data_IF_560684823335
#
_entry.id   IF_560684823335
#
_cell.length_a   1.000
_cell.length_b   1.000
_cell.length_c   1.000
_cell.angle_alpha   90.00
_cell.angle_beta   90.00
_cell.angle_gamma   90.00
#
_symmetry.space_group_name_H-M   'P 1'
#
loop_
_entity.id
_entity.type
_entity.pdbx_description
1 polymer ?
#
# COMPACT_ATOMS: atom_id res chain seq x y z
N UNK A 1 10.06 -42.65 -26.83
CA UNK A 1 11.93 -41.83 -25.97
C UNK A 1 11.58 -40.49 -25.67
N UNK A 2 10.98 -40.21 -24.96
CA UNK A 2 11.01 -38.32 -24.56
C UNK A 2 10.03 -38.45 -23.94
N UNK A 3 10.26 -37.23 -22.88
CA UNK A 3 9.71 -37.29 -21.33
C UNK A 3 8.30 -36.67 -21.22
N UNK A 4 7.46 -37.08 -20.21
CA UNK A 4 6.30 -36.42 -19.29
C UNK A 4 6.99 -34.91 -18.49
N UNK A 5 5.70 -34.07 -18.82
CA UNK A 5 5.45 -32.69 -17.99
C UNK A 5 3.92 -32.57 -17.91
N UNK A 6 3.64 -33.32 -16.52
CA UNK A 6 2.33 -32.68 -15.84
C UNK A 6 2.12 -31.69 -15.30
N UNK A 7 1.07 -31.06 -15.77
CA UNK A 7 0.78 -28.98 -15.80
C UNK A 7 -0.52 -29.46 -15.06
N UNK A 8 -0.50 -29.68 -13.49
CA UNK A 8 -1.20 -28.58 -12.95
C UNK A 8 -2.55 -27.80 -13.47
N UNK A 9 -3.14 -28.54 -12.73
CA UNK A 9 -5.16 -27.83 -12.58
C UNK A 9 -5.97 -27.82 -11.40
N UNK A 10 -5.52 -27.73 -10.26
CA UNK A 10 -6.91 -27.34 -9.62
C UNK A 10 -6.11 -26.58 -8.47
N UNK A 11 -6.64 -25.23 -8.36
CA UNK A 11 -6.61 -24.62 -6.96
C UNK A 11 -8.15 -24.38 -6.40
N UNK A 12 -8.39 -24.90 -5.91
CA UNK A 12 -9.45 -24.58 -5.53
C UNK A 12 -9.37 -23.84 -4.02
N UNK A 13 -10.64 -22.94 -4.42
CA UNK A 13 -10.72 -22.58 -2.98
C UNK A 13 -10.67 -23.36 -1.70
N UNK A 14 -9.92 -23.38 -0.79
CA UNK A 14 -9.53 -24.16 0.55
C UNK A 14 -10.80 -23.65 1.78
N UNK A 15 -11.24 -23.92 1.35
CA UNK A 15 -12.67 -24.21 2.63
C UNK A 15 -12.17 -25.42 2.90
N UNK A 16 -11.04 -25.64 4.35
CA UNK A 16 -10.52 -26.85 4.78
C UNK A 16 -11.58 -27.89 5.76
N UNK A 17 -12.27 -28.24 5.42
CA UNK A 17 -13.16 -28.92 6.25
C UNK A 17 -12.25 -30.21 7.22
N UNK A 18 -11.89 -29.50 8.41
CA UNK A 18 -11.05 -30.47 9.68
C UNK A 18 -12.11 -31.73 9.92
N UNK A 19 -11.63 -32.84 9.25
CA UNK A 19 -12.26 -34.65 10.24
C UNK A 19 -11.16 -34.03 11.36
N UNK A 20 -12.57 -33.95 12.66
CA UNK A 20 -11.83 -33.83 13.77
C UNK A 20 -11.74 -35.05 14.21
N UNK A 21 -10.55 -36.15 14.10
CA UNK A 21 -10.34 -37.26 15.05
C UNK A 21 -9.66 -37.16 16.65
N UNK A 22 -10.58 -37.22 17.30
CA UNK A 22 -10.16 -37.12 18.83
C UNK A 22 -8.82 -37.63 18.98
N UNK A 23 -8.10 -37.12 19.22
CA UNK A 23 -6.96 -37.24 20.25
C UNK A 23 -6.81 -36.10 21.34
N UNK A 24 -6.86 -37.15 22.68
CA UNK A 24 -6.94 -35.76 23.84
C UNK A 24 -5.33 -35.07 23.62
N UNK A 25 -5.58 -33.77 23.50
CA UNK A 25 -4.49 -32.44 22.87
C UNK A 25 -4.09 -32.22 24.55
N UNK A 26 -2.44 -32.71 24.53
CA UNK A 26 -1.97 -32.01 25.95
C UNK A 26 -1.57 -30.25 25.91
N UNK A 27 -1.85 -29.89 26.49
CA UNK A 27 -2.33 -28.32 26.90
C UNK A 27 -2.27 -27.83 25.52
N UNK A 28 -3.69 -27.26 25.15
CA UNK A 28 -4.03 -26.88 23.82
C UNK A 28 -2.80 -24.98 23.62
N UNK A 29 -1.78 -25.30 22.84
CA UNK A 29 -1.42 -24.07 22.54
C UNK A 29 -2.34 -23.20 22.51
N UNK A 30 -1.99 -21.91 23.25
CA UNK A 30 -3.13 -20.53 23.13
C UNK A 30 -2.47 -19.62 21.74
N UNK A 31 -3.49 -18.74 21.37
CA UNK A 31 -2.76 -18.01 20.32
C UNK A 31 -2.03 -16.57 21.30
N UNK A 32 -1.71 -16.80 22.58
CA UNK A 32 -1.64 -16.03 23.53
C UNK A 32 -0.12 -16.57 23.60
N UNK A 33 -0.32 -17.94 23.84
CA UNK A 33 1.07 -18.36 24.13
C UNK A 33 2.01 -18.42 23.16
N UNK A 34 1.86 -18.47 21.79
CA UNK A 34 2.27 -18.52 20.30
C UNK A 34 2.73 -17.21 20.47
N UNK A 35 1.98 -15.93 20.74
CA UNK A 35 2.76 -14.46 20.58
C UNK A 35 3.58 -14.36 21.66
N UNK A 36 3.23 -14.46 22.66
CA UNK A 36 4.22 -14.12 24.18
C UNK A 36 5.82 -15.01 23.64
N UNK A 37 5.60 -16.22 23.00
CA UNK A 37 6.57 -16.89 22.89
C UNK A 37 7.72 -16.14 21.43
N UNK A 38 6.62 -15.72 20.36
CA UNK A 38 7.17 -14.30 19.22
C UNK A 38 7.49 -13.38 20.27
N UNK A 39 7.62 -12.83 20.96
CA UNK A 39 7.90 -11.71 21.50
C UNK A 39 8.77 -11.84 22.66
N UNK A 40 9.40 -12.87 22.92
CA UNK A 40 10.16 -13.45 23.93
C UNK A 40 11.44 -13.63 22.65
N UNK A 41 10.87 -14.72 21.86
CA UNK A 41 11.91 -14.89 20.74
C UNK A 41 12.80 -13.63 19.85
N UNK A 42 11.57 -12.56 20.10
CA UNK A 42 12.12 -10.95 19.57
C UNK A 42 12.99 -10.19 20.36
N UNK A 43 13.47 -10.53 21.22
CA UNK A 43 13.79 -9.75 22.11
C UNK A 43 13.17 -9.28 23.62
N UNK A 44 12.12 -9.97 23.76
CA UNK A 44 11.61 -9.57 24.91
C UNK A 44 10.54 -8.44 25.31
N UNK A 45 9.37 -8.18 25.85
CA UNK A 45 8.72 -6.88 26.51
C UNK A 45 9.53 -5.93 26.31
N UNK A 46 10.01 -6.17 27.86
CA UNK A 46 10.69 -4.80 28.25
C UNK A 46 12.01 -4.01 26.80
N UNK A 47 12.62 -4.64 26.21
CA UNK A 47 13.70 -4.50 25.12
C UNK A 47 12.73 -4.39 24.27
N UNK A 48 11.66 -4.35 23.76
CA UNK A 48 10.45 -4.00 22.62
C UNK A 48 10.14 -3.02 22.95
N UNK A 49 9.83 -2.49 24.57
CA UNK A 49 9.30 -1.43 25.11
C UNK A 49 10.28 0.00 24.93
N UNK A 50 11.62 -0.46 25.45
CA UNK A 50 12.62 0.34 25.17
C UNK A 50 13.25 0.95 24.00
N UNK A 51 12.14 0.69 22.71
CA UNK A 51 12.72 1.20 21.40
C UNK A 51 11.85 2.33 21.26
N UNK A 52 12.34 3.51 21.28
CA UNK A 52 11.65 4.89 21.14
C UNK A 52 11.38 5.12 19.95
N UNK A 53 12.30 4.77 19.01
CA UNK A 53 12.51 4.79 17.32
C UNK A 53 12.88 4.10 16.77
N UNK A 54 13.02 3.96 15.40
CA UNK A 54 13.88 2.97 14.32
C UNK A 54 14.01 3.71 13.10
N UNK A 55 15.06 4.21 12.97
CA UNK A 55 15.90 4.49 11.75
C UNK A 55 16.53 3.77 10.30
N UNK A 56 15.66 3.55 9.34
CA UNK A 56 16.50 2.20 8.16
C UNK A 56 17.07 3.64 7.49
N UNK A 57 18.03 2.73 6.28
CA UNK A 57 18.95 3.49 5.76
C UNK A 57 19.19 2.22 4.53
N UNK A 58 19.95 2.74 3.74
CA UNK A 58 20.81 1.66 2.71
C UNK A 58 19.59 0.57 2.04
N UNK A 59 18.74 1.18 1.69
CA UNK A 59 17.35 0.07 1.88
C UNK A 59 17.77 -0.27 0.00
N UNK A 60 17.13 -1.43 -0.53
CA UNK A 60 16.93 -1.69 -2.31
C UNK A 60 15.48 -1.92 -1.60
N UNK A 61 15.02 -1.74 -2.95
CA UNK A 61 13.53 -2.07 -3.21
C UNK A 61 13.34 -2.20 -4.44
N UNK A 62 12.06 -2.63 -5.10
CA UNK A 62 11.78 -3.12 -6.39
C UNK A 62 10.62 -3.15 -6.30
N UNK A 63 9.71 -2.61 -7.11
CA UNK A 63 8.21 -2.73 -7.06
C UNK A 63 7.81 -2.45 -9.07
N UNK A 64 7.49 -3.45 -9.63
CA UNK A 64 7.23 -3.28 -10.85
C UNK A 64 8.11 -2.69 -11.62
N UNK A 65 8.21 -1.76 -12.80
CA UNK A 65 9.32 -0.94 -13.30
C UNK A 65 10.43 -0.13 -12.09
N UNK A 66 9.72 0.39 -11.13
CA UNK A 66 10.75 1.09 -10.12
C UNK A 66 11.48 0.20 -9.07
N UNK A 67 12.69 0.86 -8.98
CA UNK A 67 13.82 0.06 -7.71
C UNK A 67 14.28 1.61 -7.63
N UNK A 68 14.87 0.84 -6.11
CA UNK A 68 15.77 1.91 -5.44
C UNK A 68 16.99 0.96 -5.58
N UNK A 69 18.37 1.83 -5.43
CA UNK A 69 19.22 1.31 -4.91
C UNK A 69 20.70 1.79 -3.64
N UNK A 70 19.84 1.25 -2.51
CA UNK A 70 20.43 1.67 -1.42
C UNK A 70 20.12 2.85 -0.61
N UNK A 71 19.31 3.56 -1.85
CA UNK A 71 18.59 4.95 -1.34
C UNK A 71 17.46 4.79 -0.56
N UNK A 72 16.92 3.84 -0.57
CA UNK A 72 15.13 3.67 0.38
C UNK A 72 15.64 4.01 1.70
N UNK A 73 14.99 4.97 2.43
CA UNK A 73 15.18 5.43 3.89
C UNK A 73 13.80 5.50 4.47
N UNK A 74 13.55 4.78 5.75
CA UNK A 74 12.50 4.81 7.01
C UNK A 74 12.71 5.14 7.70
N UNK A 75 11.80 6.43 8.63
CA UNK A 75 11.61 6.29 9.70
C UNK A 75 10.56 5.55 11.18
N UNK A 76 10.63 5.35 11.80
CA UNK A 76 8.89 5.07 12.80
C UNK A 76 9.75 5.46 13.78
N UNK A 77 8.65 6.48 14.37
CA UNK A 77 8.45 6.67 15.98
C UNK A 77 7.44 6.22 16.85
N UNK A 78 7.71 6.24 18.23
CA UNK A 78 6.26 5.89 18.97
C UNK A 78 5.91 7.46 19.05
N UNK A 79 4.33 7.68 19.60
CA UNK A 79 3.51 6.44 19.42
C UNK A 79 2.89 6.22 18.82
N UNK A 80 3.03 7.12 17.22
CA UNK A 80 2.59 5.97 16.04
C UNK A 80 2.78 7.04 14.75
N UNK A 81 4.55 7.62 14.92
CA UNK A 81 5.11 8.12 13.62
C UNK A 81 5.75 7.46 12.48
N UNK A 82 5.50 8.05 11.15
CA UNK A 82 6.04 7.49 9.88
C UNK A 82 6.37 8.38 8.84
N UNK A 83 7.51 8.16 8.19
CA UNK A 83 8.01 8.83 7.12
C UNK A 83 8.88 7.41 6.46
N UNK A 84 8.31 8.11 5.19
CA UNK A 84 9.08 6.99 3.91
C UNK A 84 9.95 7.97 2.97
N UNK A 85 11.18 7.72 3.02
CA UNK A 85 12.21 8.75 2.26
C UNK A 85 12.97 9.51 3.16
N UNK A 86 13.50 10.66 2.73
CA UNK A 86 14.57 11.40 3.88
C UNK A 86 14.21 12.75 3.86
N UNK A 87 13.87 13.25 4.73
CA UNK A 87 12.88 14.44 5.40
C UNK A 87 13.86 15.54 4.89
N UNK A 88 15.59 15.19 4.68
CA UNK A 88 16.43 16.19 3.82
C UNK A 88 16.89 16.81 2.39
N UNK A 89 16.19 15.18 1.82
CA UNK A 89 16.77 15.32 0.47
C UNK A 89 15.02 14.00 -0.19
N UNK A 90 13.80 14.94 0.17
CA UNK A 90 12.34 14.59 -0.10
C UNK A 90 11.87 13.82 -1.73
N UNK A 91 13.42 13.81 -2.57
CA UNK A 91 13.33 13.41 -3.76
C UNK A 91 11.63 13.67 -4.26
N UNK A 92 11.46 12.70 -5.24
CA UNK A 92 10.15 12.49 -6.42
C UNK A 92 8.71 12.08 -5.60
N UNK A 93 8.76 11.48 -4.31
CA UNK A 93 7.80 11.10 -3.35
C UNK A 93 8.14 10.55 -1.80
N UNK A 94 7.58 11.17 -1.08
CA UNK A 94 7.99 10.80 0.37
C UNK A 94 5.54 10.77 0.92
N UNK A 95 5.81 9.33 1.60
CA UNK A 95 4.73 9.62 2.74
C UNK A 95 5.40 9.38 4.40
N UNK A 96 3.98 9.97 4.92
CA UNK A 96 4.75 9.79 6.52
C UNK A 96 2.22 9.97 7.24
N UNK A 97 2.92 9.36 8.61
CA UNK A 97 2.61 9.63 9.51
C UNK A 97 2.55 10.76 10.83
N UNK A 98 2.06 11.52 11.13
CA UNK A 98 2.08 12.41 11.76
C UNK A 98 0.90 12.85 13.19
N UNK A 99 -0.09 11.35 12.58
CA UNK A 99 -1.13 11.49 13.44
C UNK A 99 -2.54 11.51 12.29
N UNK A 100 -2.08 12.10 11.37
CA UNK A 100 -3.28 11.75 9.81
C UNK A 100 -2.04 11.17 8.69
N UNK A 101 -2.47 10.63 7.92
CA UNK A 101 -1.44 10.25 6.90
C UNK A 101 -1.38 11.17 5.59
N UNK A 102 0.03 11.44 4.85
CA UNK A 102 0.09 12.31 4.40
C UNK A 102 0.85 11.46 2.85
N UNK A 103 1.13 12.17 1.80
CA UNK A 103 1.82 12.21 0.99
C UNK A 103 2.41 13.50 0.07
N UNK A 104 3.85 13.39 -0.37
CA UNK A 104 4.50 14.81 -0.69
C UNK A 104 4.86 14.04 -2.28
N UNK A 105 4.53 14.68 -3.61
CA UNK A 105 4.66 14.47 -4.66
C UNK A 105 5.26 15.87 -5.51
N UNK A 106 6.92 15.59 -5.39
CA UNK A 106 7.84 17.27 -6.35
C UNK A 106 7.00 17.51 -7.58
N UNK A 107 6.25 16.73 -7.91
CA UNK A 107 5.37 17.21 -9.58
C UNK A 107 4.04 16.87 -9.08
N UNK A 108 2.86 17.70 -8.81
CA UNK A 108 3.32 19.02 -9.06
C UNK A 108 3.66 19.53 -8.02
N UNK A 109 4.61 19.31 -6.87
CA UNK A 109 5.11 19.70 -5.55
C UNK A 109 3.97 20.36 -4.42
N UNK A 110 2.94 19.17 -3.96
CA UNK A 110 2.10 18.89 -3.11
C UNK A 110 2.41 18.07 -2.06
N UNK A 111 1.28 18.64 -1.41
CA UNK A 111 0.94 17.35 0.34
C UNK A 111 -0.46 17.10 -0.13
N UNK A 112 -0.10 15.89 0.27
CA UNK A 112 -1.73 15.74 0.19
C UNK A 112 -2.57 14.58 1.18
N UNK A 113 -3.20 14.84 2.05
CA UNK A 113 -3.55 13.66 3.26
C UNK A 113 -4.34 13.44 2.75
N UNK A 114 -3.89 11.96 2.54
CA UNK A 114 -4.73 10.62 2.08
C UNK A 114 -6.26 10.37 3.47
N UNK A 115 -6.80 9.90 2.78
CA UNK A 115 -7.87 9.39 3.20
C UNK A 115 -8.40 7.84 3.05
N UNK A 116 -9.70 7.08 3.35
CA UNK A 116 -10.04 5.77 3.36
C UNK A 116 -8.91 4.79 3.20
N UNK A 117 -8.81 3.52 2.02
CA UNK A 117 -8.03 2.68 2.26
C UNK A 117 -6.65 3.10 2.41
N UNK A 118 -5.80 4.50 1.98
CA UNK A 118 -4.54 4.93 1.74
C UNK A 118 -4.20 5.00 3.26
N UNK A 119 -4.95 5.72 4.00
CA UNK A 119 -4.80 6.57 5.64
C UNK A 119 -5.17 5.18 6.21
N UNK A 120 -5.62 4.06 5.87
CA UNK A 120 -5.94 2.85 6.75
C UNK A 120 -4.50 2.04 6.35
N UNK A 121 -3.83 2.22 5.16
CA UNK A 121 -2.58 1.62 4.95
C UNK A 121 -1.46 2.13 5.99
N UNK A 122 -1.39 3.88 6.05
CA UNK A 122 -0.64 4.51 6.74
C UNK A 122 -0.67 4.69 8.56
N UNK A 123 -1.71 4.22 8.79
CA UNK A 123 -2.06 3.81 10.42
C UNK A 123 -1.40 1.96 10.42
N UNK A 124 -1.76 1.41 9.84
CA UNK A 124 -1.16 -0.01 10.19
C UNK A 124 0.17 -0.21 10.30
N UNK A 125 0.78 0.70 9.13
CA UNK A 125 2.34 0.70 9.61
C UNK A 125 2.87 1.62 9.90
N UNK A 126 2.50 2.25 10.97
CA UNK A 126 3.32 3.72 11.73
C UNK A 126 4.02 3.14 12.57
N UNK A 127 3.01 2.43 13.92
CA UNK A 127 3.98 1.76 14.96
C UNK A 127 5.43 1.50 14.89
N UNK A 128 6.21 1.53 15.86
CA UNK A 128 6.96 0.96 15.96
C UNK A 128 7.04 -0.74 16.19
N UNK A 129 5.71 -0.78 17.09
CA UNK A 129 6.42 -2.38 17.29
C UNK A 129 5.03 -3.51 16.72
N UNK A 130 5.77 -4.77 16.71
CA UNK A 130 4.98 -5.22 15.72
C UNK A 130 3.52 -5.54 15.71
N UNK A 131 2.00 -5.48 14.86
CA UNK A 131 1.07 -5.59 15.43
C UNK A 131 0.07 -6.49 16.53
N UNK A 132 0.77 -7.23 16.20
CA UNK A 132 0.50 -8.84 17.46
C UNK A 132 1.40 -7.99 19.10
N UNK A 133 2.33 -7.54 19.22
CA UNK A 133 2.36 -6.93 20.81
C UNK A 133 0.80 -5.78 20.99
N UNK A 134 0.85 -6.36 22.57
CA UNK A 134 -0.12 -5.72 23.14
C UNK A 134 -1.33 -5.74 22.61
N UNK A 135 -1.66 -6.83 21.55
CA UNK A 135 -2.88 -6.28 20.27
C UNK A 135 -3.89 -5.98 21.00
N UNK A 136 -4.33 -6.56 22.40
CA UNK A 136 -5.66 -6.07 22.79
C UNK A 136 -5.92 -4.53 23.09
N UNK A 137 -4.45 -4.47 23.83
CA UNK A 137 -4.93 -3.01 24.04
C UNK A 137 -5.12 -1.99 23.33
N UNK A 138 -4.25 -2.10 21.83
CA UNK A 138 -4.68 -1.40 20.88
C UNK A 138 -6.04 -2.02 19.81
N UNK A 139 -7.15 -2.72 20.65
CA UNK A 139 -8.13 -2.69 20.35
C UNK A 139 -8.28 -4.22 19.21
N UNK A 140 -7.27 -4.83 18.54
CA UNK A 140 -7.35 -5.75 17.68
C UNK A 140 -7.92 -7.62 18.88
N UNK A 141 -8.41 -8.40 17.73
CA UNK A 141 -8.37 -9.50 18.02
C UNK A 141 -7.43 -10.76 17.50
N UNK A 142 -6.84 -11.83 18.39
CA UNK A 142 -6.19 -12.77 17.21
C UNK A 142 -6.76 -14.30 17.80
N UNK A 143 -6.46 -14.94 17.05
CA UNK A 143 -6.85 -16.23 17.06
C UNK A 143 -5.85 -17.48 16.10
N UNK A 144 -5.54 -18.62 16.82
CA UNK A 144 -4.30 -19.82 16.70
C UNK A 144 -5.37 -20.34 15.41
N UNK A 145 -5.16 -20.65 14.05
CA UNK A 145 -6.02 -21.01 13.03
C UNK A 145 -5.11 -22.57 13.26
N UNK A 146 -4.25 -22.89 13.27
CA UNK A 146 -3.78 -24.04 14.05
C UNK A 146 -2.23 -23.92 13.20
N UNK A 147 -1.61 -25.23 12.49
CA UNK A 147 -0.46 -25.47 12.28
C UNK A 147 -0.37 -25.99 10.68
N UNK A 148 0.39 -25.27 9.97
CA UNK A 148 0.92 -25.76 8.31
C UNK A 148 2.20 -25.82 7.99
N UNK A 149 2.74 -25.81 6.86
CA UNK A 149 3.74 -26.15 6.40
C UNK A 149 4.20 -25.17 5.28
N UNK A 150 5.06 -23.91 5.27
CA UNK A 150 5.29 -22.94 4.80
C UNK A 150 6.91 -22.93 4.33
N UNK A 151 7.35 -22.77 2.87
CA UNK A 151 8.18 -23.02 2.50
C UNK A 151 9.37 -24.55 3.34
N UNK A 152 8.67 -25.44 3.63
CA UNK A 152 9.36 -26.75 3.84
C UNK A 152 9.64 -26.39 5.63
N UNK A 153 8.85 -25.50 5.95
CA UNK A 153 8.93 -25.48 7.47
C UNK A 153 7.68 -25.48 7.98
N UNK A 154 7.57 -26.23 9.57
CA UNK A 154 6.14 -26.31 9.94
C UNK A 154 6.41 -24.78 10.84
N UNK A 155 5.00 -24.41 10.89
CA UNK A 155 4.15 -22.83 11.54
C UNK A 155 3.09 -22.73 11.89
N UNK A 156 3.24 -21.84 13.11
CA UNK A 156 1.64 -21.60 13.72
C UNK A 156 0.84 -20.95 13.04
N UNK A 157 -0.35 -20.66 12.39
CA UNK A 157 -0.54 -19.28 11.54
C UNK A 157 -1.84 -18.74 12.73
N UNK A 158 -1.46 -17.53 12.87
CA UNK A 158 -2.60 -16.33 14.12
C UNK A 158 -2.98 -15.25 12.82
N UNK A 159 -4.29 -15.78 12.72
CA UNK A 159 -4.87 -14.77 12.56
C UNK A 159 -4.92 -13.51 13.64
N UNK A 160 -4.82 -12.00 12.90
CA UNK A 160 -5.22 -10.48 13.72
C UNK A 160 -6.35 -10.15 12.98
N UNK A 161 -7.34 -9.98 13.63
CA UNK A 161 -8.21 -8.93 13.32
C UNK A 161 -7.97 -7.47 13.90
N UNK A 162 -7.72 -6.50 13.09
CA UNK A 162 -7.35 -5.14 13.60
C UNK A 162 -8.65 -4.14 14.27
N UNK A 163 -8.39 -3.44 14.83
CA UNK A 163 -9.70 -2.32 15.16
C UNK A 163 -11.09 -1.93 13.91
N UNK A 164 -10.27 -1.54 13.41
CA UNK A 164 -10.89 -1.01 11.77
C UNK A 164 -11.61 -2.58 11.04
N UNK A 165 -11.42 -3.53 11.56
CA UNK A 165 -12.09 -4.77 10.77
C UNK A 165 -11.12 -5.45 9.89
N UNK A 166 -9.81 -4.94 9.90
CA UNK A 166 -7.78 -5.35 8.66
C UNK A 166 -7.81 -6.48 9.28
N UNK A 167 -7.97 -7.49 8.07
CA UNK A 167 -7.41 -9.09 8.87
C UNK A 167 -6.17 -9.65 8.21
N UNK A 168 -5.17 -9.79 8.84
CA UNK A 168 -3.94 -10.12 8.98
C UNK A 168 -3.80 -11.54 9.33
N UNK A 169 -2.59 -12.19 8.80
CA UNK A 169 -2.16 -13.73 9.09
C UNK A 169 -0.90 -14.11 9.00
N UNK A 170 -0.41 -14.35 10.52
CA UNK A 170 1.19 -14.36 10.39
C UNK A 170 1.59 -15.74 10.66
N UNK A 171 2.49 -15.93 10.19
CA UNK A 171 3.45 -17.65 9.76
C UNK A 171 4.30 -17.58 10.69
N UNK A 172 4.23 -17.82 12.25
CA UNK A 172 5.30 -17.98 12.91
C UNK A 172 6.01 -19.24 13.39
N UNK A 173 7.23 -19.54 12.65
CA UNK A 173 7.93 -20.51 12.66
C UNK A 173 8.18 -21.71 14.20
N UNK A 174 7.81 -22.69 14.06
CA UNK A 174 7.16 -23.50 15.41
C UNK A 174 8.38 -23.44 16.29
N UNK A 175 10.15 -23.74 15.53
CA UNK A 175 11.11 -24.02 15.87
C UNK A 175 11.45 -22.63 17.19
N UNK A 176 11.79 -21.47 15.95
CA UNK A 176 12.22 -20.27 16.22
C UNK A 176 11.40 -19.04 17.25
N UNK A 177 9.86 -19.19 16.66
CA UNK A 177 8.88 -18.83 17.03
C UNK A 177 9.42 -16.94 16.47
N UNK A 178 9.80 -17.06 15.58
CA UNK A 178 9.96 -15.84 14.60
C UNK A 178 8.99 -15.62 13.70
N UNK A 179 8.80 -14.87 12.95
CA UNK A 179 7.70 -14.60 11.32
C UNK A 179 8.02 -14.67 10.60
N UNK A 180 7.80 -15.97 9.46
CA UNK A 180 8.58 -16.13 8.53
C UNK A 180 7.87 -15.37 7.34
N UNK A 181 6.20 -15.36 7.49
CA UNK A 181 5.49 -14.65 6.37
C UNK A 181 4.55 -14.06 7.21
N UNK A 182 4.22 -13.00 6.44
CA UNK A 182 2.89 -12.51 7.07
C UNK A 182 1.76 -12.01 5.54
N UNK A 183 0.36 -12.48 5.24
CA UNK A 183 -0.57 -12.45 4.36
C UNK A 183 -1.59 -11.67 4.95
N UNK A 184 -1.88 -10.71 3.73
CA UNK A 184 -3.60 -10.51 4.20
C UNK A 184 -3.90 -10.10 2.68
N UNK A 185 -5.34 -9.53 2.39
CA UNK A 185 -6.23 -9.27 1.09
C UNK A 185 -6.70 -7.70 1.11
N UNK A 186 -5.73 -7.07 0.09
CA UNK A 186 -5.51 -5.36 0.39
C UNK A 186 -5.28 -5.32 -1.07
N UNK A 187 -5.86 -3.79 -1.60
CA UNK A 187 -5.48 -3.09 -2.68
C UNK A 187 -4.03 -3.17 -3.04
N UNK A 188 -3.45 -3.29 -4.31
CA UNK A 188 -2.02 -2.32 -4.03
C UNK A 188 -1.88 -1.15 -4.12
N UNK A 189 -0.77 -0.58 -3.24
CA UNK A 189 -1.15 1.05 -3.19
C UNK A 189 -2.40 1.62 -2.65
N UNK A 190 -3.24 0.75 -2.20
CA UNK A 190 -4.87 1.17 -1.58
C UNK A 190 -5.48 1.59 -2.61
N UNK A 191 -5.19 1.14 -3.89
CA UNK A 191 -6.29 1.35 -5.09
C UNK A 191 -6.91 0.25 -5.97
N UNK A 192 -7.76 0.22 -6.67
CA UNK A 192 -7.81 -0.72 -7.11
C UNK A 192 -8.33 -2.22 -6.04
N UNK A 193 -8.81 -3.48 -6.91
CA UNK A 193 -9.57 -4.86 -6.73
C UNK A 193 -8.30 -4.97 -5.50
N UNK A 194 -9.15 -5.88 -4.13
CA UNK A 194 -7.95 -6.28 -3.07
C UNK A 194 -7.34 -7.71 -4.29
N UNK A 195 -6.21 -7.62 -3.75
CA UNK A 195 -5.57 -8.95 -4.07
C UNK A 195 -5.08 -9.58 -2.68
N UNK A 196 -5.31 -10.79 -2.92
CA UNK A 196 -4.50 -11.81 -1.80
C UNK A 196 -2.92 -11.74 -1.92
N UNK A 197 -2.28 -11.71 -0.73
CA UNK A 197 -0.47 -11.23 -0.65
C UNK A 197 -0.42 -12.22 0.38
N UNK A 198 1.35 -12.65 -0.18
CA UNK A 198 2.11 -13.37 1.18
C UNK A 198 2.73 -12.23 1.12
N UNK A 199 3.92 -11.89 2.14
CA UNK A 199 5.52 -11.05 2.32
C UNK A 199 6.09 -12.15 2.87
N UNK A 200 6.92 -12.77 2.24
CA UNK A 200 8.09 -13.25 3.09
C UNK A 200 8.92 -12.34 3.47
N UNK A 201 9.28 -13.18 5.06
CA UNK A 201 9.92 -11.98 6.11
C UNK A 201 11.36 -12.93 5.85
N UNK A 202 12.52 -12.23 6.29
CA UNK A 202 13.75 -12.68 6.67
C UNK A 202 14.48 -12.02 6.95
N UNK A 203 16.01 -12.59 7.70
CA UNK A 203 17.35 -11.63 8.21
C UNK A 203 16.87 -10.59 9.14
N UNK A 204 16.38 -11.70 10.35
CA UNK A 204 16.36 -10.53 11.32
C UNK A 204 18.06 -10.35 11.67
N UNK A 205 18.24 -9.80 12.46
CA UNK A 205 19.42 -8.85 13.37
C UNK A 205 19.08 -8.33 14.34
N UNK A 206 19.86 -8.37 15.44
CA UNK A 206 19.46 -7.40 16.16
C UNK A 206 19.90 -6.20 16.29
N UNK A 207 18.86 -5.21 17.07
CA UNK A 207 18.93 -4.23 16.83
C UNK A 207 18.20 -3.55 18.05
N UNK A 208 19.14 -2.58 18.83
CA UNK A 208 18.85 -2.33 20.29
C UNK A 208 18.38 -3.46 21.37
N UNK A 209 18.87 -4.69 21.24
CA UNK A 209 18.66 -5.69 22.10
C UNK A 209 17.11 -6.83 21.02
N UNK A 210 16.69 -5.94 20.27
CA UNK A 210 15.45 -6.91 19.44
C UNK A 210 16.14 -7.48 17.96
N UNK A 211 15.63 -8.43 17.40
CA UNK A 211 15.65 -9.14 16.54
C UNK A 211 14.36 -8.39 15.80
N UNK A 212 15.64 -7.55 14.73
CA UNK A 212 14.03 -6.92 13.27
C UNK A 212 14.58 -7.51 12.04
N UNK A 213 13.44 -8.00 11.32
CA UNK A 213 13.50 -8.17 9.86
C UNK A 213 13.64 -7.07 9.05
N UNK A 214 15.37 -7.77 8.35
CA UNK A 214 16.09 -6.33 7.33
C UNK A 214 15.23 -7.52 5.57
N UNK A 215 14.83 -8.45 5.58
CA UNK A 215 14.39 -8.69 4.00
C UNK A 215 12.90 -9.18 4.08
N UNK A 216 12.41 -8.50 2.78
CA UNK A 216 10.91 -8.61 2.56
C UNK A 216 10.74 -8.99 0.56
N UNK A 217 10.01 -10.14 1.14
CA UNK A 217 9.46 -10.01 -0.63
C UNK A 217 7.93 -10.23 -0.82
N UNK A 218 7.43 -9.95 -0.95
CA UNK A 218 5.75 -9.90 -1.44
C UNK A 218 5.44 -10.21 -2.82
N UNK A 219 4.39 -11.22 -2.69
CA UNK A 219 3.83 -11.69 -4.04
C UNK A 219 2.30 -12.25 -3.82
N UNK A 220 1.59 -11.84 -4.94
CA UNK A 220 0.72 -12.70 -5.10
C UNK A 220 0.13 -14.00 -4.95
N UNK A 221 -1.09 -13.94 -4.09
CA UNK A 221 -1.66 -15.23 -4.25
C UNK A 221 -2.83 -15.17 -4.98
N UNK A 222 -3.10 -15.89 -6.31
CA UNK A 222 -3.04 -17.26 -6.64
C UNK A 222 -2.00 -17.13 -7.71
N UNK A 223 -1.46 -16.39 -8.40
CA UNK A 223 -0.40 -16.36 -9.64
C UNK A 223 1.14 -16.46 -9.15
N UNK A 224 1.56 -16.27 -7.43
CA UNK A 224 2.95 -16.49 -7.57
C UNK A 224 4.08 -15.39 -7.68
N UNK A 225 3.09 -13.97 -8.79
CA UNK A 225 3.83 -13.41 -9.19
C UNK A 225 4.25 -12.11 -8.06
N UNK A 226 5.54 -11.76 -7.86
CA UNK A 226 6.32 -10.45 -7.27
C UNK A 226 5.72 -9.46 -7.33
N UNK A 227 5.35 -8.82 -6.57
CA UNK A 227 4.73 -7.99 -6.19
C UNK A 227 5.80 -6.66 -5.57
N UNK A 228 6.22 -6.68 -4.70
CA UNK A 228 7.46 -6.05 -4.46
C UNK A 228 8.73 -6.57 -3.26
N UNK A 229 10.32 -6.43 -3.88
CA UNK A 229 11.39 -7.02 -2.88
C UNK A 229 11.42 -5.55 -1.78
N UNK A 230 12.08 -5.80 -0.88
CA UNK A 230 12.96 -4.50 0.24
C UNK A 230 14.27 -5.12 0.54
N UNK A 231 15.25 -5.03 0.94
CA UNK A 231 16.35 -5.22 1.79
C UNK A 231 16.72 -3.76 2.72
N UNK A 232 16.58 -4.20 3.42
CA UNK A 232 17.52 -2.80 4.80
C UNK A 232 19.01 -3.32 4.83
N UNK A 233 19.94 -1.82 4.51
CA UNK A 233 20.64 -1.96 4.94
C UNK A 233 21.10 -2.38 6.32
N UNK A 234 20.74 -0.99 7.04
CA UNK A 234 20.62 -0.79 8.46
C UNK A 234 19.83 -0.72 9.04
N UNK A 235 19.53 -0.79 10.25
CA UNK A 235 18.37 -0.43 11.54
C UNK A 235 18.78 0.06 12.71
N UNK A 236 18.91 1.29 12.88
CA UNK A 236 19.44 1.60 13.58
C UNK A 236 18.16 2.41 14.78
N UNK A 237 18.27 1.65 16.46
CA UNK A 237 17.09 1.86 17.21
C UNK A 237 17.85 3.38 17.80
N UNK A 238 16.17 4.17 18.77
CA UNK A 238 16.65 4.97 19.52
C UNK A 238 17.69 6.51 19.27
N UNK A 239 17.70 6.36 17.77
CA UNK A 239 18.33 7.59 17.46
C UNK A 239 17.41 9.09 17.58
N UNK A 240 18.47 10.19 17.70
CA UNK A 240 17.42 11.53 18.28
C UNK A 240 17.28 12.15 16.66
N UNK A 241 15.83 12.31 16.51
CA UNK A 241 14.98 13.02 15.51
C UNK A 241 14.41 14.36 15.69
N UNK A 242 14.25 15.44 14.66
CA UNK A 242 13.97 16.43 15.03
C UNK A 242 12.47 16.44 15.17
N UNK A 243 11.81 17.83 15.90
CA UNK A 243 10.21 17.46 16.29
C UNK A 243 9.26 17.42 14.89
N UNK A 244 9.57 18.02 14.02
CA UNK A 244 9.34 18.14 12.63
C UNK A 244 9.91 17.17 11.86
N UNK A 245 10.10 16.18 12.12
CA UNK A 245 11.25 14.50 11.24
C UNK A 245 9.96 13.99 10.28
N UNK A 246 8.54 13.88 11.10
CA UNK A 246 7.92 12.81 10.39
C UNK A 246 6.49 13.65 9.78
N UNK A 247 6.54 15.45 9.95
CA UNK A 247 5.51 16.10 9.05
C UNK A 247 6.24 16.55 7.73
N UNK A 248 4.88 17.05 6.75
CA UNK A 248 5.14 16.69 5.55
C UNK A 248 5.78 18.10 5.20
N UNK A 249 6.60 18.07 4.24
CA UNK A 249 7.89 19.75 4.04
C UNK A 249 6.92 20.97 3.84
N UNK A 250 7.53 21.87 4.49
CA UNK A 250 6.75 22.89 4.63
C UNK A 250 7.08 24.47 3.52
N UNK A 251 6.27 24.57 2.46
CA UNK A 251 6.43 25.06 1.00
C UNK A 251 5.39 26.29 1.15
N UNK A 252 5.93 27.33 0.13
CA UNK A 252 4.85 28.59 -0.29
C UNK A 252 4.23 28.01 -1.32
N UNK A 253 2.92 27.92 -1.67
CA UNK A 253 1.74 27.48 -2.32
C UNK A 253 1.83 28.10 -3.80
N UNK A 254 2.46 27.83 -4.66
CA UNK A 254 1.98 28.70 -5.83
C UNK A 254 0.54 28.59 -6.29
N UNK A 255 -0.45 29.12 -6.85
CA UNK A 255 -1.94 29.22 -7.61
C UNK A 255 -2.28 27.85 -7.92
N UNK A 256 -1.42 27.41 -8.62
CA UNK A 256 -1.99 25.85 -8.85
C UNK A 256 -1.65 25.02 -8.30
N UNK A 257 -0.53 24.70 -7.22
CA UNK A 257 -1.07 23.60 -6.19
C UNK A 257 -1.90 24.21 -5.16
N UNK A 258 -2.35 25.78 -4.89
CA UNK A 258 -3.35 25.59 -4.18
C UNK A 258 -4.92 25.19 -4.78
N UNK A 259 -4.60 24.81 -6.36
CA UNK A 259 -5.89 24.74 -6.76
C UNK A 259 -6.31 23.32 -6.65
N UNK A 260 -5.00 22.20 -6.63
CA UNK A 260 -5.00 21.31 -6.31
C UNK A 260 -5.35 20.62 -5.08
N UNK A 261 -4.66 21.26 -4.06
CA UNK A 261 -4.66 20.91 -2.68
C UNK A 261 -6.31 21.26 -2.24
N UNK A 262 -6.74 21.96 -3.01
CA UNK A 262 -8.33 22.45 -2.30
C UNK A 262 -9.35 21.86 -3.63
N UNK A 263 -9.28 21.16 -4.64
CA UNK A 263 -9.86 20.11 -5.41
C UNK A 263 -9.70 18.93 -4.37
N UNK A 264 -8.57 18.53 -4.62
CA UNK A 264 -8.43 16.99 -3.60
C UNK A 264 -9.19 17.45 -2.26
N UNK A 265 -9.15 18.84 -1.05
CA UNK A 265 -10.05 19.11 0.01
C UNK A 265 -11.49 18.62 -0.28
N UNK A 266 -12.07 19.05 -1.27
CA UNK A 266 -13.26 19.19 -1.63
C UNK A 266 -13.96 18.09 -2.22
N UNK A 267 -12.82 17.10 -2.42
CA UNK A 267 -13.65 15.83 -3.10
C UNK A 267 -15.20 15.13 -2.79
N UNK A 268 -15.09 15.30 -1.66
CA UNK A 268 -16.68 14.98 -1.36
C UNK A 268 -18.03 15.91 -1.30
N UNK A 269 -17.58 17.14 -2.14
CA UNK A 269 -18.49 18.10 -2.35
C UNK A 269 -17.95 18.72 -4.11
N UNK A 270 -18.92 17.86 -4.44
CA UNK A 270 -18.34 18.27 -6.09
C UNK A 270 -18.84 19.31 -6.75
N UNK A 271 -20.14 19.99 -5.69
CA UNK A 271 -20.66 21.57 -6.28
C UNK A 271 -19.66 22.52 -5.74
N UNK A 272 -19.00 22.28 -4.14
CA UNK A 272 -17.70 23.19 -3.76
C UNK A 272 -16.26 23.22 -5.01
N UNK A 273 -15.90 21.85 -4.98
CA UNK A 273 -14.91 21.28 -5.94
C UNK A 273 -15.20 22.10 -7.16
N UNK A 274 -15.96 21.61 -8.47
CA UNK A 274 -16.61 22.71 -9.23
C UNK A 274 -16.66 24.58 -9.01
N UNK A 275 -17.00 25.16 -8.26
CA UNK A 275 -16.98 26.03 -8.21
C UNK A 275 -15.62 27.09 -7.83
N UNK A 276 -14.80 26.34 -7.11
CA UNK A 276 -13.33 26.57 -6.82
C UNK A 276 -12.26 26.58 -7.97
N UNK A 277 -12.72 25.38 -9.11
CA UNK A 277 -11.97 25.13 -10.61
C UNK A 277 -12.40 26.02 -11.22
N UNK A 278 -14.05 26.78 -11.38
CA UNK A 278 -14.52 27.91 -12.20
C UNK A 278 -14.13 29.16 -11.81
N UNK A 279 -13.94 29.56 -10.58
CA UNK A 279 -13.34 30.66 -9.83
C UNK A 279 -11.92 30.87 -10.36
N UNK A 280 -11.03 30.05 -9.98
CA UNK A 280 -9.72 29.90 -10.51
C UNK A 280 -9.42 30.22 -12.19
N UNK A 281 -9.91 29.56 -12.57
CA UNK A 281 -9.97 29.34 -14.69
C UNK A 281 -10.18 30.94 -14.78
N UNK A 282 -11.20 31.77 -14.02
CA UNK A 282 -11.58 33.09 -13.91
C UNK A 282 -10.55 34.05 -13.64
N UNK A 283 -9.94 33.92 -12.80
CA UNK A 283 -9.02 34.59 -11.69
C UNK A 283 -7.57 34.81 -12.81
N UNK A 284 -7.25 33.84 -13.24
CA UNK A 284 -5.82 33.10 -13.92
C UNK A 284 -6.16 32.41 -15.41
N UNK A 285 -6.87 32.92 -16.66
CA UNK A 285 -7.49 32.20 -17.44
C UNK A 285 -6.05 31.87 -18.42
N UNK A 286 -4.93 32.70 -18.51
CA UNK A 286 -3.84 32.13 -18.58
C UNK A 286 -3.00 30.66 -18.44
N UNK A 287 -3.50 30.26 -17.47
CA UNK A 287 -2.36 29.08 -16.64
C UNK A 287 -3.43 27.90 -16.93
N UNK A 288 -2.23 26.93 -17.23
CA UNK A 288 -2.65 25.41 -18.18
C UNK A 288 -2.90 24.85 -16.40
N UNK A 289 -3.90 24.29 -16.88
CA UNK A 289 -4.41 23.43 -15.41
C UNK A 289 -4.37 21.97 -15.82
N UNK A 290 -4.00 21.56 -17.02
CA UNK A 290 -4.11 20.15 -17.77
C UNK A 290 -3.90 18.89 -16.79
N UNK A 291 -2.47 19.22 -16.40
CA UNK A 291 -1.43 18.35 -15.68
C UNK A 291 -2.20 18.41 -14.41
N UNK A 292 -1.98 19.89 -13.58
CA UNK A 292 -3.25 19.46 -12.15
C UNK A 292 -4.44 19.02 -12.11
N UNK A 293 -4.83 19.40 -13.04
CA UNK A 293 -6.69 18.77 -12.92
C UNK A 293 -6.09 17.00 -12.79
N UNK A 294 -5.71 16.67 -14.10
CA UNK A 294 -5.01 15.24 -13.96
C UNK A 294 -4.79 14.89 -12.57
N UNK A 295 -3.77 14.96 -12.31
CA UNK A 295 -3.58 14.72 -10.84
C UNK A 295 -3.81 14.84 -9.51
N UNK A 296 -5.21 15.88 -9.59
CA UNK A 296 -6.26 16.32 -8.37
C UNK A 296 -7.01 15.09 -8.90
N UNK A 297 -7.79 14.83 -9.73
CA UNK A 297 -8.93 13.76 -10.23
C UNK A 297 -8.16 12.45 -9.83
N UNK A 298 -7.25 12.08 -10.51
CA UNK A 298 -6.21 10.45 -10.14
C UNK A 298 -6.69 10.37 -8.60
N UNK A 299 -6.28 11.45 -7.64
CA UNK A 299 -6.03 11.70 -6.20
C UNK A 299 -7.02 11.08 -5.74
N UNK A 300 -8.46 12.68 -6.36
CA UNK A 300 -9.55 11.76 -5.82
C UNK A 300 -10.15 10.89 -6.02
N UNK A 301 -9.93 10.29 -7.55
CA UNK A 301 -10.45 8.84 -7.96
C UNK A 301 -9.70 7.87 -6.67
N UNK A 302 -8.33 7.67 -6.20
CA UNK A 302 -7.64 6.82 -5.85
C UNK A 302 -8.51 6.76 -4.02
N UNK A 303 -9.11 8.10 -3.77
CA UNK A 303 -9.81 7.73 -2.00
C UNK A 303 -11.32 7.26 -2.44
N UNK A 304 -11.60 6.91 -3.49
CA UNK A 304 -13.18 6.55 -3.66
C UNK A 304 -14.11 7.66 -3.89
N UNK A 305 -13.50 8.40 -4.18
CA UNK A 305 -14.40 9.85 -4.43
C UNK A 305 -14.86 9.81 -6.54
N UNK A 306 -15.65 8.46 -7.21
CA UNK A 306 -15.27 8.42 -8.23
C UNK A 306 -16.21 9.42 -8.94
N UNK A 307 -17.11 9.59 -8.56
CA UNK A 307 -18.45 10.86 -9.12
C UNK A 307 -17.43 12.25 -9.06
N UNK A 308 -16.76 12.94 -8.03
CA UNK A 308 -16.07 13.71 -8.23
C UNK A 308 -14.49 13.82 -9.50
N UNK A 309 -14.41 12.50 -9.53
CA UNK A 309 -13.16 12.54 -10.40
C UNK A 309 -14.00 12.63 -11.45
N UNK A 310 -14.81 11.57 -12.10
CA UNK A 310 -15.31 12.02 -13.39
C UNK A 310 -15.66 13.13 -13.92
N UNK A 311 -16.11 13.87 -12.78
CA UNK A 311 -16.56 15.05 -12.84
C UNK A 311 -15.52 16.26 -13.38
N UNK A 312 -14.77 16.17 -12.50
CA UNK A 312 -13.41 17.30 -12.58
C UNK A 312 -12.91 16.73 -13.89
N UNK A 313 -12.60 15.45 -14.56
CA UNK A 313 -11.72 15.03 -15.18
C UNK A 313 -12.13 15.17 -16.95
N UNK A 314 -13.69 15.13 -16.72
CA UNK A 314 -14.49 15.30 -18.09
C UNK A 314 -14.51 16.91 -18.17
N UNK A 315 -14.40 17.56 -17.10
CA UNK A 315 -14.15 19.15 -17.30
C UNK A 315 -12.95 19.41 -18.01
N UNK A 316 -12.11 18.75 -17.70
CA UNK A 316 -10.45 18.54 -17.65
C UNK A 316 -10.31 18.36 -19.54
N UNK A 317 -10.98 17.46 -19.97
CA UNK A 317 -11.57 16.93 -21.52
C UNK A 317 -12.00 17.51 -22.34
N UNK A 318 -12.68 18.16 -21.99
CA UNK A 318 -13.43 19.42 -22.52
C UNK A 318 -12.26 20.71 -22.39
N UNK A 319 -12.09 20.95 -21.51
CA UNK A 319 -10.87 22.22 -21.62
C UNK A 319 -9.52 22.15 -22.86
N UNK A 320 -9.51 20.45 -22.61
CA UNK A 320 -7.45 20.64 -23.11
C UNK A 320 -8.28 19.44 -24.04
N UNK A 321 -8.87 19.25 -25.44
CA UNK A 321 -9.32 18.08 -25.85
C UNK A 321 -8.49 17.42 -26.81
N UNK A 322 -7.18 18.33 -26.87
CA UNK A 322 -5.74 17.61 -27.57
C UNK A 322 -4.87 16.96 -26.36
N UNK A 323 -5.51 16.53 -25.01
CA UNK A 323 -4.87 16.23 -23.74
C UNK A 323 -4.88 14.43 -24.17
N UNK A 324 -3.39 13.67 -24.48
CA UNK A 324 -3.72 12.28 -24.28
C UNK A 324 -3.66 12.27 -22.36
N UNK A 325 -2.92 12.69 -21.71
CA UNK A 325 -3.38 12.45 -20.81
C UNK A 325 -4.47 13.02 -19.83
N UNK A 326 -5.51 13.48 -20.06
CA UNK A 326 -6.46 13.87 -19.62
C UNK A 326 -7.42 12.88 -20.04
N UNK A 327 -7.39 12.34 -21.45
CA UNK A 327 -8.00 11.31 -22.02
C UNK A 327 -7.79 9.81 -21.08
N UNK A 328 -6.37 9.83 -20.54
CA UNK A 328 -5.73 8.64 -20.29
C UNK A 328 -6.63 8.55 -18.82
N UNK A 329 -6.04 9.75 -18.15
CA UNK A 329 -7.29 10.00 -16.82
C UNK A 329 -8.78 9.58 -16.36
N UNK A 330 -9.53 10.35 -17.98
CA UNK A 330 -10.83 9.73 -17.89
C UNK A 330 -11.14 8.34 -17.79
N UNK A 331 -10.35 7.92 -18.91
CA UNK A 331 -10.16 6.67 -19.18
C UNK A 331 -10.37 5.55 -17.79
N UNK A 332 -9.32 5.77 -16.79
CA UNK A 332 -8.75 5.19 -15.36
C UNK A 332 -10.38 5.84 -14.60
N UNK A 333 -10.28 6.79 -14.43
CA UNK A 333 -11.92 7.01 -13.70
C UNK A 333 -13.01 6.09 -14.34
N UNK A 334 -13.43 5.72 -15.38
CA UNK A 334 -14.04 5.37 -15.82
C UNK A 334 -14.15 3.88 -15.38
N UNK A 335 -13.03 3.40 -16.17
CA UNK A 335 -12.41 2.00 -15.47
C UNK A 335 -12.75 1.59 -14.03
N UNK A 336 -12.55 2.33 -12.72
CA UNK A 336 -12.67 2.10 -12.14
C UNK A 336 -14.36 2.29 -11.21
N UNK A 337 -15.07 3.08 -12.14
CA UNK A 337 -16.41 3.01 -11.95
C UNK A 337 -17.02 2.11 -12.97
N UNK A 338 -16.02 1.11 -13.13
CA UNK A 338 -16.78 0.05 -13.56
C UNK A 338 -17.83 0.20 -15.09
N UNK A 339 -17.39 1.07 -15.86
CA UNK A 339 -17.93 1.60 -17.46
C UNK A 339 -16.63 0.90 -18.43
N UNK A 340 -16.64 0.19 -18.31
CA UNK A 340 -15.28 -0.75 -19.16
C UNK A 340 -15.58 -0.24 -20.74
N UNK A 341 -16.43 0.19 -21.22
CA UNK A 341 -17.02 0.32 -23.05
C UNK A 341 -16.69 2.00 -22.99
N UNK A 342 -16.46 3.10 -21.48
CA UNK A 342 -16.19 4.00 -21.91
C UNK A 342 -15.10 4.12 -21.36
N UNK A 343 -14.32 3.77 -20.73
CA UNK A 343 -13.03 3.46 -20.39
C UNK A 343 -11.76 3.12 -21.66
N UNK A 344 -12.39 1.97 -22.13
CA UNK A 344 -11.82 1.33 -23.66
C UNK A 344 -11.80 2.55 -24.86
N UNK A 345 -12.88 3.30 -24.91
CA UNK A 345 -12.92 4.47 -25.69
C UNK A 345 -12.04 5.98 -25.49
N UNK A 346 -12.11 6.33 -24.14
CA UNK A 346 -11.14 7.21 -23.32
C UNK A 346 -10.05 6.64 -24.20
N UNK A 347 -9.09 5.41 -23.55
CA UNK A 347 -7.95 5.18 -24.02
C UNK A 347 -7.63 4.93 -25.06
N UNK A 348 -8.39 4.55 -25.90
CA UNK A 348 -8.35 4.47 -27.34
C UNK A 348 -8.38 6.10 -28.01
N UNK A 349 -8.80 6.86 -27.26
CA UNK A 349 -9.12 8.35 -27.54
C UNK A 349 -7.36 9.12 -27.81
N UNK A 350 -7.11 8.44 -26.35
CA UNK A 350 -5.77 9.01 -25.84
C UNK A 350 -4.40 8.71 -26.80
N UNK A 351 -4.42 7.65 -26.89
CA UNK A 351 -3.41 6.60 -28.14
C UNK A 351 -4.10 7.81 -29.82
N UNK A 352 -5.42 8.10 -30.27
CA UNK A 352 -5.24 9.10 -30.89
C UNK A 352 -4.82 10.28 -30.98
N UNK A 353 -4.47 10.70 -30.11
CA UNK A 353 -3.61 12.14 -29.82
C UNK A 353 -2.36 11.69 -29.96
N UNK A 354 -2.06 10.66 -29.21
CA UNK A 354 -0.33 9.91 -28.99
C UNK A 354 -0.07 8.72 -29.32
N UNK A 355 0.23 7.84 -30.52
CA UNK A 355 -0.09 6.54 -30.55
C UNK A 355 1.00 5.68 -29.65
N UNK A 356 1.85 7.02 -29.12
CA UNK A 356 3.21 5.98 -27.89
C UNK A 356 2.78 6.01 -26.76
N UNK A 357 1.90 6.39 -26.10
CA UNK A 357 1.00 6.63 -24.78
C UNK A 357 1.02 5.54 -24.71
N UNK A 358 2.09 5.06 -23.86
CA UNK A 358 2.73 3.39 -23.40
C UNK A 358 1.12 3.15 -22.06
N UNK A 359 0.76 3.81 -21.19
CA UNK A 359 0.05 4.01 -20.22
C UNK A 359 -1.55 3.54 -20.70
N UNK A 360 -1.75 3.80 -21.94
CA UNK A 360 -3.44 3.52 -22.41
C UNK A 360 -3.00 2.32 -23.08
N UNK A 361 -1.73 2.22 -24.04
CA UNK A 361 -1.57 0.92 -24.56
C UNK A 361 -1.94 -0.70 -23.05
N UNK A 362 -1.50 -0.10 -22.08
CA UNK A 362 -1.11 -0.99 -20.91
C UNK A 362 -2.49 -1.32 -20.21
N UNK A 363 -3.37 -0.34 -20.32
CA UNK A 363 -4.45 0.14 -19.84
C UNK A 363 -5.46 -1.47 -20.58
N UNK A 364 -5.58 -1.27 -21.99
CA UNK A 364 -6.50 -1.90 -23.17
C UNK A 364 -5.61 -3.10 -23.03
N UNK A 365 -4.41 -3.32 -23.26
CA UNK A 365 -4.10 -4.87 -22.87
C UNK A 365 -4.62 -5.80 -21.48
N UNK A 366 -4.84 -4.74 -20.31
CA UNK A 366 -5.33 -5.26 -18.99
C UNK A 366 -6.81 -5.44 -19.31
N UNK A 367 -7.56 -4.81 -19.97
CA UNK A 367 -8.91 -5.22 -19.80
C UNK A 367 -9.12 -6.05 -21.32
N UNK A 368 -8.58 -6.29 -22.37
CA UNK A 368 -8.59 -7.48 -23.04
C UNK A 368 -8.57 -8.92 -22.31
N UNK A 369 -7.14 -9.13 -21.90
CA UNK A 369 -6.87 -10.00 -20.54
C UNK A 369 -7.57 -10.27 -19.63
N UNK A 370 -8.37 -9.50 -18.75
CA UNK A 370 -9.80 -9.60 -18.12
C UNK A 370 -11.28 -10.18 -18.51
N UNK A 371 -10.99 -9.77 -20.01
CA UNK A 371 -12.36 -10.18 -20.35
C UNK A 371 -12.27 -11.44 -21.00
N UNK A 372 -10.61 -11.60 -21.62
CA UNK A 372 -10.81 -13.20 -21.92
C UNK A 372 -10.59 -14.23 -20.89
N UNK A 373 -10.73 -13.36 -19.77
CA UNK A 373 -10.61 -14.43 -18.42
C UNK A 373 -12.26 -14.88 -18.18
N UNK A 374 -12.99 -13.62 -17.68
CA UNK A 374 -14.28 -13.71 -18.16
C UNK A 374 -14.80 -15.16 -18.67
N UNK A 375 -14.56 -14.81 -20.22
CA UNK A 375 -15.26 -16.00 -20.89
C UNK A 375 -14.84 -17.58 -20.57
N UNK A 376 -13.48 -17.82 -19.75
CA UNK A 376 -13.28 -19.14 -19.31
C UNK A 376 -13.92 -19.73 -17.88
#
# INVERSE_FOLDING_TARGET
MQTRNKSWRRYLAATLLLIASGNAFPQSLSVDSVIERFIEASGGRDRVAAIDNLVYTGGTYVEGDFQTDGTATMSRARPWFKLVGDKNDPGSFMEGYDGSAWEWYENPGVVIRTVAAASAAGRHYAGVDHPLVDYRARGSTASLLGTTELDGRPVYVVRLTRRDGFVEQFYIDEDTFLINASGASAPIHAFGKAVEQITRIADYREVGGVLLPHRFESAELPSGNTLSSMQWGKISANQRLPEDWFSPPRYERTPLQQLIENLYRQRSDVEAMLWTYEEFTRAWPDVDTSEAVNFAGFQVLKMGQTEAALTLLLRNVVAYPSSASARFELGTAYESAGNINAARAAYLAALEIDAEFAQAERALASLDAAASAAER
#
